data_IF_492436151341
#
_entry.id   IF_492436151341
#
_cell.length_a   1.000
_cell.length_b   1.000
_cell.length_c   1.000
_cell.angle_alpha   90.00
_cell.angle_beta   90.00
_cell.angle_gamma   90.00
#
_symmetry.space_group_name_H-M   'P 1'
#
loop_
_entity.id
_entity.type
_entity.pdbx_description
1 polymer ?
#
# COMPACT_ATOMS: atom_id res chain seq x y z
N UNK A 1 -35.54 65.74 10.04
CA UNK A 1 -35.96 63.80 9.68
C UNK A 1 -35.66 63.58 8.61
N UNK A 2 -35.27 64.58 7.41
CA UNK A 2 -34.21 63.99 6.03
C UNK A 2 -32.86 64.16 6.35
N UNK A 3 -32.39 64.43 6.61
CA UNK A 3 -30.69 64.74 6.80
C UNK A 3 -30.01 63.40 7.65
N UNK A 4 -30.43 62.78 8.88
CA UNK A 4 -30.36 61.24 9.09
C UNK A 4 -30.59 60.81 8.57
N UNK A 5 -31.67 60.25 8.02
CA UNK A 5 -31.78 59.21 7.16
C UNK A 5 -31.16 59.19 5.79
N UNK A 6 -30.85 60.41 5.57
CA UNK A 6 -29.65 60.41 3.87
C UNK A 6 -28.28 60.07 4.58
N UNK A 7 -27.68 60.10 5.65
CA UNK A 7 -26.35 59.74 6.76
C UNK A 7 -26.21 58.22 6.90
N UNK A 8 -27.47 57.91 7.07
CA UNK A 8 -28.04 56.49 7.20
C UNK A 8 -27.66 55.56 6.17
N UNK A 9 -28.39 56.13 5.04
CA UNK A 9 -27.95 55.27 4.22
C UNK A 9 -26.75 55.38 3.16
N UNK A 10 -26.15 56.69 3.62
CA UNK A 10 -24.55 56.37 3.10
C UNK A 10 -23.93 55.26 3.80
N UNK A 11 -24.07 55.70 5.15
CA UNK A 11 -22.72 54.40 6.05
C UNK A 11 -23.57 53.10 5.62
N UNK A 12 -24.86 52.59 5.44
CA UNK A 12 -25.54 51.22 4.92
C UNK A 12 -24.76 50.69 3.75
N UNK A 13 -25.13 51.50 2.90
CA UNK A 13 -24.17 51.66 1.16
C UNK A 13 -22.94 51.28 1.45
N UNK A 14 -21.84 51.61 2.18
CA UNK A 14 -20.95 51.77 2.26
C UNK A 14 -20.46 50.12 3.13
N UNK A 15 -21.57 49.67 4.37
CA UNK A 15 -21.45 48.56 4.86
C UNK A 15 -21.49 47.33 3.86
N UNK A 16 -22.41 47.83 2.89
CA UNK A 16 -23.48 46.56 2.20
C UNK A 16 -21.78 46.25 0.71
N UNK A 17 -21.47 46.97 0.33
CA UNK A 17 -20.48 46.76 -0.55
C UNK A 17 -19.03 46.62 0.57
N UNK A 18 -18.77 46.62 1.94
CA UNK A 18 -17.47 45.87 2.68
C UNK A 18 -18.20 44.32 2.83
N UNK A 19 -18.94 44.53 3.32
CA UNK A 19 -19.59 43.08 3.44
C UNK A 19 -19.35 42.28 2.26
N UNK A 20 -20.13 42.74 1.02
CA UNK A 20 -19.64 42.07 0.05
C UNK A 20 -18.41 42.07 -0.43
N UNK A 21 -18.10 42.57 -0.04
CA UNK A 21 -16.26 41.98 -0.66
C UNK A 21 -15.72 40.91 0.56
N UNK A 22 -16.01 40.98 1.28
CA UNK A 22 -15.55 40.00 2.55
C UNK A 22 -16.19 38.41 2.00
N UNK A 23 -17.70 39.03 1.67
CA UNK A 23 -18.19 37.70 1.54
C UNK A 23 -17.36 36.62 0.31
N UNK A 24 -16.99 37.63 -0.80
CA UNK A 24 -16.65 37.26 -2.03
C UNK A 24 -14.85 36.63 -1.75
N UNK A 25 -14.26 37.50 -0.98
CA UNK A 25 -13.06 37.20 -0.20
C UNK A 25 -13.07 35.60 0.47
N UNK A 26 -13.49 35.60 1.49
CA UNK A 26 -14.36 34.30 2.69
C UNK A 26 -14.17 33.01 1.59
N UNK A 27 -14.89 33.42 0.98
CA UNK A 27 -16.06 32.35 -0.28
C UNK A 27 -14.65 31.83 -1.09
N UNK A 28 -14.02 32.78 -1.93
CA UNK A 28 -12.77 32.21 -2.59
C UNK A 28 -11.51 31.65 -1.64
N UNK A 29 -11.70 31.77 -0.10
CA UNK A 29 -10.52 31.74 0.39
C UNK A 29 -11.00 30.13 0.98
N UNK A 30 -12.48 30.08 1.26
CA UNK A 30 -12.67 28.42 1.46
C UNK A 30 -12.99 27.43 0.00
N UNK A 31 -13.25 28.43 -0.53
CA UNK A 31 -13.22 27.05 -2.16
C UNK A 31 -11.89 26.58 -2.09
N UNK A 32 -10.56 27.91 -2.02
CA UNK A 32 -9.51 26.94 -2.22
C UNK A 32 -8.52 26.37 -1.33
N UNK A 33 -9.01 26.82 0.00
CA UNK A 33 -9.11 25.45 1.15
C UNK A 33 -9.43 23.94 0.94
N UNK A 34 -10.68 24.19 0.32
CA UNK A 34 -11.94 22.80 0.12
C UNK A 34 -11.03 22.21 -1.08
N UNK A 35 -10.36 22.69 -1.94
CA UNK A 35 -9.77 22.27 -2.84
C UNK A 35 -8.27 22.18 -2.87
N UNK A 36 -7.73 22.53 -2.10
CA UNK A 36 -6.16 21.66 -1.42
C UNK A 36 -6.08 20.95 -0.79
N UNK A 37 -7.54 20.69 0.03
CA UNK A 37 -7.62 19.48 1.20
C UNK A 37 -8.14 17.67 0.24
N UNK A 38 -8.58 18.20 -0.84
CA UNK A 38 -8.89 17.22 -1.74
C UNK A 38 -7.96 16.48 -2.35
N UNK A 39 -6.56 17.60 -2.64
CA UNK A 39 -5.42 16.99 -3.67
C UNK A 39 -4.55 16.37 -2.55
N UNK A 40 -4.58 16.76 -0.87
CA UNK A 40 -3.70 16.32 0.75
C UNK A 40 -4.49 15.29 0.65
N UNK A 41 -5.10 14.82 0.52
CA UNK A 41 -6.06 13.23 0.85
C UNK A 41 -5.71 12.40 -0.13
N UNK A 42 -5.47 12.54 -1.58
CA UNK A 42 -5.10 11.44 -2.29
C UNK A 42 -3.74 11.45 -2.76
N UNK A 43 -2.60 11.55 -1.82
CA UNK A 43 -1.10 11.31 -2.29
C UNK A 43 -1.16 9.99 -2.00
N UNK A 44 -0.53 9.33 -2.21
CA UNK A 44 -0.53 7.61 -1.65
C UNK A 44 0.69 8.00 -1.13
N UNK A 45 -0.01 7.47 0.35
CA UNK A 45 1.24 7.47 1.60
C UNK A 45 1.68 6.02 0.99
N UNK A 46 2.72 6.57 0.73
CA UNK A 46 4.08 5.21 0.58
C UNK A 46 4.93 4.90 1.66
N UNK A 47 4.08 3.81 2.47
CA UNK A 47 4.81 3.63 3.44
C UNK A 47 5.63 2.41 3.15
N UNK A 48 6.91 2.40 4.19
CA UNK A 48 8.06 1.78 3.95
C UNK A 48 8.01 0.78 3.89
N UNK A 49 6.70 0.38 5.13
CA UNK A 49 6.52 -0.97 5.79
C UNK A 49 4.71 -1.58 5.52
N UNK A 50 4.82 -2.36 5.34
CA UNK A 50 3.51 -3.31 4.89
C UNK A 50 3.04 -4.07 6.13
N UNK A 51 3.06 -4.05 7.00
CA UNK A 51 2.59 -5.25 8.46
C UNK A 51 1.20 -5.83 7.88
N UNK A 52 0.87 -7.12 7.31
CA UNK A 52 -0.19 -7.68 7.34
C UNK A 52 -0.09 -9.01 7.83
N UNK A 53 -0.78 -10.10 8.07
CA UNK A 53 -0.94 -11.36 7.96
C UNK A 53 -1.27 -11.87 6.66
N UNK A 54 -1.47 -11.65 5.83
CA UNK A 54 -1.50 -12.38 4.33
C UNK A 54 -1.34 -10.98 3.57
N UNK A 55 -1.17 -11.23 2.04
CA UNK A 55 -0.52 -10.23 1.14
C UNK A 55 -1.22 -11.12 -0.37
N UNK A 56 -2.21 -10.23 -1.04
CA UNK A 56 -2.76 -11.10 -1.91
C UNK A 56 -2.14 -10.10 -3.49
N UNK A 57 -1.63 -10.19 -4.26
CA UNK A 57 -1.67 -9.41 -5.29
C UNK A 57 -2.55 -10.34 -6.62
N UNK A 58 -3.62 -9.63 -7.35
CA UNK A 58 -4.39 -10.23 -7.94
C UNK A 58 -4.22 -9.11 -9.23
N UNK A 59 -4.65 -9.81 -10.55
CA UNK A 59 -4.54 -9.43 -11.89
C UNK A 59 -6.07 -7.96 -11.87
N UNK A 60 -6.11 -7.87 -13.15
CA UNK A 60 -7.26 -6.65 -13.32
C UNK A 60 -8.76 -7.34 -13.60
N UNK A 61 -8.42 -8.65 -13.60
CA UNK A 61 -9.72 -9.42 -13.86
C UNK A 61 -10.04 -9.82 -11.89
N UNK A 62 -9.40 -9.84 -11.08
CA UNK A 62 -9.86 -9.94 -9.95
C UNK A 62 -9.52 -11.28 -9.44
N UNK A 63 -8.56 -12.11 -10.18
CA UNK A 63 -7.30 -13.28 -9.88
C UNK A 63 -6.76 -13.07 -9.13
N UNK A 64 -6.14 -13.72 -8.10
CA UNK A 64 -5.22 -13.91 -7.04
C UNK A 64 -4.18 -14.61 -7.68
N UNK A 65 -2.94 -13.93 -8.03
CA UNK A 65 -1.80 -14.40 -8.67
C UNK A 65 -0.62 -14.65 -7.69
N UNK A 66 -0.42 -14.32 -6.74
CA UNK A 66 0.60 -14.34 -5.54
C UNK A 66 -0.05 -14.42 -4.47
N UNK A 67 0.25 -15.11 -3.60
CA UNK A 67 -0.33 -14.77 -2.23
C UNK A 67 0.51 -15.13 -0.69
N UNK A 68 1.47 -14.27 -0.59
CA UNK A 68 2.05 -14.50 0.53
C UNK A 68 1.52 -14.46 1.90
N UNK A 69 1.37 -15.70 2.74
CA UNK A 69 0.71 -15.93 3.89
C UNK A 69 1.33 -16.35 4.95
N UNK A 70 1.51 -15.25 6.11
CA UNK A 70 2.00 -16.06 7.51
C UNK A 70 0.88 -16.35 8.47
N UNK A 71 -0.30 -15.70 8.28
CA UNK A 71 -1.65 -16.00 9.61
C UNK A 71 -1.72 -17.57 9.30
N UNK A 72 -1.77 -17.74 10.64
CA UNK A 72 -1.96 -19.09 11.87
C UNK A 72 -1.34 -20.37 10.73
N UNK A 73 -0.33 -20.37 9.76
CA UNK A 73 0.10 -21.72 9.61
C UNK A 73 1.73 -21.74 10.23
N UNK A 74 2.04 -22.70 10.96
CA UNK A 74 3.26 -23.32 11.10
C UNK A 74 4.53 -23.15 9.72
N UNK A 75 3.33 -22.64 8.50
CA UNK A 75 4.46 -23.02 7.47
C UNK A 75 3.98 -21.41 6.75
N UNK A 76 4.81 -20.29 6.88
CA UNK A 76 4.46 -19.12 6.31
C UNK A 76 5.39 -19.48 5.10
N UNK A 77 4.52 -18.84 4.09
CA UNK A 77 5.12 -18.96 2.27
C UNK A 77 4.22 -17.93 1.42
N UNK A 78 4.60 -18.09 -0.29
CA UNK A 78 3.93 -17.62 -0.88
C UNK A 78 3.90 -18.51 -1.82
N UNK A 79 2.55 -18.31 -2.64
CA UNK A 79 2.01 -18.76 -3.69
C UNK A 79 1.71 -18.32 -5.05
N UNK A 80 2.65 -18.62 -6.03
CA UNK A 80 2.32 -18.49 -6.91
C UNK A 80 1.32 -19.05 -7.72
N UNK A 81 0.05 -18.86 -8.50
CA UNK A 81 -1.26 -18.91 -9.31
C UNK A 81 -0.85 -18.45 -10.75
N UNK A 82 -1.73 -19.60 -11.58
CA UNK A 82 -2.10 -19.29 -13.01
C UNK A 82 -3.23 -18.65 -13.01
N UNK A 83 -3.57 -18.30 -14.15
CA UNK A 83 -4.58 -17.66 -14.70
C UNK A 83 -6.26 -17.77 -14.40
N UNK A 84 -6.12 -18.97 -14.28
CA UNK A 84 -7.09 -19.60 -13.28
C UNK A 84 -6.73 -20.04 -11.72
N UNK A 85 -6.09 -19.49 -11.33
CA UNK A 85 -6.21 -19.13 -10.14
C UNK A 85 -5.34 -20.55 -9.09
N UNK A 86 -4.94 -21.28 -10.21
CA UNK A 86 -4.42 -22.83 -9.70
C UNK A 86 -2.87 -22.32 -9.26
N UNK A 87 -2.84 -22.65 -8.38
CA UNK A 87 -1.20 -23.09 -7.63
C UNK A 87 -0.08 -23.76 -8.31
N UNK A 88 0.85 -23.08 -9.30
CA UNK A 88 1.79 -23.62 -10.19
C UNK A 88 3.05 -23.70 -9.52
N UNK A 89 3.36 -22.87 -8.50
CA UNK A 89 4.39 -22.49 -7.33
C UNK A 89 4.33 -22.34 -6.19
N UNK A 90 4.93 -22.70 -5.05
CA UNK A 90 5.29 -22.34 -3.78
C UNK A 90 6.62 -22.28 -2.98
N UNK A 91 6.94 -21.36 -2.22
CA UNK A 91 8.26 -21.48 -1.48
C UNK A 91 7.60 -21.01 -0.02
N UNK A 92 7.86 -21.98 0.81
CA UNK A 92 7.45 -21.72 2.03
C UNK A 92 8.47 -22.91 2.77
N UNK A 93 8.08 -22.68 4.29
CA UNK A 93 9.03 -23.26 5.43
C UNK A 93 8.38 -24.96 5.60
N UNK A 94 8.55 -25.88 6.01
CA UNK A 94 7.42 -27.01 6.15
C UNK A 94 7.93 -26.99 7.82
N UNK A 95 6.92 -28.09 8.15
CA UNK A 95 6.67 -27.80 9.62
C UNK A 95 8.05 -28.53 10.36
N UNK A 96 8.77 -28.94 9.69
CA UNK A 96 9.87 -29.59 10.21
C UNK A 96 10.97 -28.26 10.16
N UNK A 97 10.63 -27.35 9.60
CA UNK A 97 11.83 -25.88 9.63
C UNK A 97 12.65 -25.24 8.52
N UNK A 98 12.51 -26.68 7.41
CA UNK A 98 13.16 -26.42 6.14
C UNK A 98 12.30 -25.91 5.02
N UNK A 99 13.03 -25.11 4.49
CA UNK A 99 12.61 -24.39 3.20
C UNK A 99 12.60 -25.40 2.07
N UNK A 100 10.91 -24.99 1.28
CA UNK A 100 11.08 -25.85 0.48
C UNK A 100 10.42 -24.85 -0.99
N UNK A 101 10.93 -25.04 -2.40
CA UNK A 101 10.46 -24.43 -3.87
C UNK A 101 9.76 -25.69 -4.09
N UNK A 102 8.26 -25.74 -4.39
CA UNK A 102 7.60 -26.78 -5.38
C UNK A 102 7.00 -25.89 -5.95
N UNK A 103 6.92 -26.86 -6.93
CA UNK A 103 6.51 -26.30 -8.64
C UNK A 103 5.95 -27.66 -9.43
N UNK A 104 4.37 -27.08 -9.84
CA UNK A 104 3.45 -27.87 -9.97
C UNK A 104 2.89 -28.24 -11.60
N UNK A 105 2.71 -28.95 -11.48
CA UNK A 105 2.47 -29.23 -13.34
C UNK A 105 0.50 -28.48 -13.42
N UNK A 106 0.42 -28.28 -14.73
CA UNK A 106 -1.27 -27.82 -14.98
C UNK A 106 -2.13 -28.88 -13.84
N UNK A 107 -2.03 -29.96 -13.76
CA UNK A 107 -2.97 -30.92 -13.22
C UNK A 107 -3.20 -31.10 -11.44
N UNK A 108 -2.19 -29.87 -11.14
CA UNK A 108 -2.01 -29.89 -9.46
C UNK A 108 -0.91 -31.14 -8.71
N UNK A 109 -0.43 -31.54 -9.52
CA UNK A 109 0.99 -32.98 -9.43
C UNK A 109 2.12 -32.04 -9.42
N UNK A 110 2.78 -31.97 -8.39
CA UNK A 110 4.20 -31.63 -8.58
C UNK A 110 4.80 -32.42 -9.47
N UNK A 111 5.81 -30.75 -10.20
CA UNK A 111 6.35 -31.54 -11.33
C UNK A 111 8.11 -31.45 -10.65
N UNK A 112 8.10 -30.57 -9.87
CA UNK A 112 9.15 -30.44 -8.79
C UNK A 112 9.07 -30.37 -7.48
N UNK A 113 10.40 -30.70 -6.72
CA UNK A 113 10.21 -30.18 -4.78
C UNK A 113 11.93 -29.95 -4.87
N UNK A 114 12.47 -28.97 -4.34
CA UNK A 114 13.56 -28.61 -4.25
C UNK A 114 13.32 -28.64 -2.33
N UNK A 115 14.12 -29.31 -1.27
CA UNK A 115 13.99 -28.89 -0.29
C UNK A 115 15.37 -27.62 0.28
N UNK A 116 15.43 -27.01 0.98
CA UNK A 116 16.76 -26.20 1.22
C UNK A 116 16.77 -27.17 3.17
N UNK A 117 17.56 -27.63 3.03
CA UNK A 117 17.76 -27.99 4.64
C UNK A 117 19.17 -27.36 5.04
N UNK A 118 19.79 -27.03 6.43
CA UNK A 118 20.77 -26.19 6.36
C UNK A 118 22.09 -27.34 6.18
N UNK A 119 21.82 -28.41 6.32
CA UNK A 119 22.93 -28.96 5.53
C UNK A 119 22.89 -29.50 4.03
N UNK A 120 22.06 -28.77 3.24
CA UNK A 120 22.21 -29.11 2.20
C UNK A 120 22.50 -27.67 1.10
N UNK A 121 22.16 -26.45 2.12
CA UNK A 121 22.63 -25.17 1.89
C UNK A 121 24.19 -25.31 2.15
N UNK A 122 24.88 -26.29 2.75
CA UNK A 122 26.31 -25.97 3.05
C UNK A 122 26.88 -26.56 1.66
N UNK A 123 26.20 -27.37 0.85
CA UNK A 123 26.69 -28.05 -0.32
C UNK A 123 26.35 -27.14 -1.47
N UNK A 124 25.43 -26.37 -1.19
CA UNK A 124 24.89 -25.63 -2.52
C UNK A 124 25.72 -23.95 -2.15
N UNK A 125 26.41 -24.00 -1.33
CA UNK A 125 26.91 -22.50 -0.63
C UNK A 125 28.59 -22.07 -0.41
N UNK A 126 29.64 -22.91 -0.53
CA UNK A 126 30.87 -22.15 -0.61
C UNK A 126 31.01 -21.21 -1.35
N UNK A 127 30.10 -20.12 -1.43
CA UNK A 127 30.00 -18.49 -2.38
C UNK A 127 29.36 -17.78 -1.55
N UNK A 128 29.03 -18.15 -0.08
CA UNK A 128 28.73 -16.94 0.39
C UNK A 128 29.94 -16.78 1.41
N UNK A 129 30.84 -15.50 0.62
CA UNK A 129 31.92 -15.22 1.22
C UNK A 129 31.96 -14.03 2.44
N UNK A 130 31.57 -14.37 3.39
CA UNK A 130 32.83 -13.68 4.47
C UNK A 130 32.16 -12.25 4.58
N UNK A 131 32.02 -11.11 3.83
CA UNK A 131 31.80 -9.84 3.96
C UNK A 131 30.22 -8.94 4.63
N UNK A 132 29.82 -9.86 5.63
CA UNK A 132 28.93 -8.88 6.64
C UNK A 132 29.18 -8.63 7.74
N UNK A 133 30.18 -8.22 8.44
CA UNK A 133 30.83 -7.90 9.01
C UNK A 133 31.30 -6.45 9.23
N UNK A 134 31.43 -5.84 8.07
CA UNK A 134 32.04 -4.36 7.98
C UNK A 134 31.17 -3.04 7.45
N UNK A 135 29.70 -3.16 8.35
CA UNK A 135 29.80 -1.55 8.13
C UNK A 135 28.46 -1.28 8.94
N UNK A 136 28.35 -1.59 10.23
CA UNK A 136 27.51 -0.90 11.46
C UNK A 136 28.90 -1.04 12.71
N UNK A 137 29.56 0.57 12.55
CA UNK A 137 30.18 1.56 13.59
C UNK A 137 30.56 2.64 12.68
#
# INVERSE_FOLDING_TARGET
>A
MSEDTRELMSRLDRLERENRRIKRIGGSLLAAIGLAGIVGFAAPRVCNTVWAERFVVQDSRGNSRMVLNAYSTKTPGITFNDASGKGVAALQIEKSGDMSLKIFKRAGRRAASFSFTPENLDALGSSVDADADRSIN
#
